data_IF_197080981930
#
_entry.id   IF_197080981930
#
_cell.length_a   1.000
_cell.length_b   1.000
_cell.length_c   1.000
_cell.angle_alpha   90.00
_cell.angle_beta   90.00
_cell.angle_gamma   90.00
#
_symmetry.space_group_name_H-M   'P 1'
#
loop_
_entity.id
_entity.type
_entity.pdbx_description
1 polymer ?
#
# COMPACT_ATOMS: atom_id res chain seq x y z
N UNK A 1 -28.76 30.50 7.37
CA UNK A 1 -27.37 29.90 6.61
C UNK A 1 -26.39 30.69 6.87
N UNK A 2 -25.40 30.44 7.55
CA UNK A 2 -24.71 31.30 7.54
C UNK A 2 -23.45 31.79 6.73
N UNK A 3 -23.35 32.64 5.98
CA UNK A 3 -22.45 32.84 4.64
C UNK A 3 -20.96 33.24 4.91
N UNK A 4 -20.28 33.02 6.37
CA UNK A 4 -18.74 33.31 6.49
C UNK A 4 -18.12 31.96 7.34
N UNK A 5 -18.39 31.18 6.68
CA UNK A 5 -17.37 30.16 6.57
C UNK A 5 -15.92 30.33 6.26
N UNK A 6 -15.08 29.89 7.40
CA UNK A 6 -13.38 30.33 6.84
C UNK A 6 -12.85 29.09 6.66
N UNK A 7 -12.73 28.93 5.20
CA UNK A 7 -12.17 28.26 4.19
C UNK A 7 -10.48 28.32 4.53
N UNK A 8 -9.65 27.46 4.81
CA UNK A 8 -8.29 27.18 4.62
C UNK A 8 -7.92 27.10 3.23
N UNK A 9 -7.13 28.39 2.59
CA UNK A 9 -6.54 28.34 1.47
C UNK A 9 -5.74 27.10 1.27
N UNK A 10 -6.07 26.19 -0.22
CA UNK A 10 -5.48 25.38 -0.38
C UNK A 10 -3.97 24.97 -0.04
N UNK A 11 -2.79 26.03 -0.46
CA UNK A 11 -1.66 26.17 -0.18
C UNK A 11 -1.54 25.63 1.51
N UNK A 12 -1.95 26.09 2.31
CA UNK A 12 -1.87 26.34 3.68
C UNK A 12 -2.25 24.61 4.10
N UNK A 13 -3.38 24.15 3.50
CA UNK A 13 -3.64 22.80 3.44
C UNK A 13 -2.72 22.01 3.65
N UNK A 14 -2.40 22.04 2.64
CA UNK A 14 -1.28 21.24 2.10
C UNK A 14 0.30 21.38 2.57
N UNK A 15 0.53 22.71 3.47
CA UNK A 15 1.12 23.43 4.37
C UNK A 15 1.28 22.29 5.57
N UNK A 16 0.39 22.32 6.07
CA UNK A 16 -0.33 21.64 7.39
C UNK A 16 0.11 20.58 7.46
N UNK A 17 -0.65 19.53 6.27
CA UNK A 17 -0.21 18.20 5.93
C UNK A 17 1.21 17.76 5.89
N UNK A 18 2.11 18.78 5.41
CA UNK A 18 3.13 18.68 5.23
C UNK A 18 3.89 18.33 6.81
N UNK A 19 3.63 19.59 7.63
CA UNK A 19 4.73 20.21 8.76
C UNK A 19 3.85 18.95 9.80
N UNK A 20 2.43 18.45 9.71
CA UNK A 20 2.42 16.81 10.16
C UNK A 20 2.98 15.71 10.12
N UNK A 21 3.12 15.95 8.71
CA UNK A 21 4.26 14.46 8.39
C UNK A 21 5.47 14.59 9.05
N UNK A 22 5.95 15.98 8.96
CA UNK A 22 7.74 16.12 9.10
C UNK A 22 7.51 15.98 10.89
N UNK A 23 6.32 16.56 11.77
CA UNK A 23 6.41 16.48 12.91
C UNK A 23 6.44 14.74 13.60
N UNK A 24 5.41 13.81 12.48
CA UNK A 24 5.41 12.60 12.51
C UNK A 24 6.87 11.79 12.28
N UNK A 25 7.52 12.16 11.78
CA UNK A 25 9.13 11.82 11.22
C UNK A 25 9.44 12.11 12.47
N UNK A 26 9.96 13.37 12.90
CA UNK A 26 10.72 13.95 13.73
C UNK A 26 10.40 12.86 15.35
N UNK A 27 8.96 12.97 15.53
CA UNK A 27 9.00 11.99 16.95
C UNK A 27 9.06 10.34 16.75
N UNK A 28 9.06 9.62 15.58
CA UNK A 28 9.16 8.43 15.38
C UNK A 28 10.64 8.23 15.03
N UNK A 29 11.51 9.01 14.66
CA UNK A 29 12.56 8.99 14.83
C UNK A 29 13.51 9.12 15.73
N UNK A 30 12.87 9.89 16.40
CA UNK A 30 13.25 10.44 18.16
C UNK A 30 12.98 9.22 18.75
N UNK A 31 12.15 8.48 18.58
CA UNK A 31 11.86 7.50 19.58
C UNK A 31 12.67 6.23 18.93
N UNK A 32 13.20 5.98 17.75
CA UNK A 32 13.83 4.99 17.01
C UNK A 32 15.25 5.27 17.40
N UNK A 33 16.06 6.45 17.56
CA UNK A 33 17.21 6.73 18.29
C UNK A 33 17.49 6.75 19.69
N UNK A 34 16.71 6.82 20.32
CA UNK A 34 16.79 7.04 21.54
C UNK A 34 15.87 5.83 22.94
N UNK A 35 14.78 5.13 21.96
CA UNK A 35 14.08 4.54 23.03
C UNK A 35 13.76 2.82 22.80
N UNK A 36 14.14 2.45 21.16
CA UNK A 36 13.64 1.58 20.46
C UNK A 36 14.48 0.50 20.65
N UNK A 37 14.29 -0.57 21.05
CA UNK A 37 15.50 -1.85 20.61
C UNK A 37 15.30 -2.11 19.32
N UNK A 38 16.37 -3.06 18.79
CA UNK A 38 16.71 -3.25 17.17
C UNK A 38 15.27 -4.37 16.63
N UNK A 39 14.66 -4.81 17.73
CA UNK A 39 13.73 -5.78 17.14
C UNK A 39 12.71 -4.41 16.98
N UNK A 40 12.13 -3.86 17.90
CA UNK A 40 10.90 -2.38 17.66
C UNK A 40 11.27 -2.31 15.97
N UNK A 41 12.47 -1.73 15.95
CA UNK A 41 13.09 -1.13 14.48
C UNK A 41 12.67 -1.96 13.31
N UNK A 42 12.80 -3.13 13.37
CA UNK A 42 12.41 -4.14 12.53
C UNK A 42 11.24 -4.38 12.38
N UNK A 43 10.12 -4.39 13.12
CA UNK A 43 8.77 -4.25 13.50
C UNK A 43 8.45 -3.05 12.49
N UNK A 44 8.79 -2.00 12.92
CA UNK A 44 8.91 -0.70 12.22
C UNK A 44 8.69 -0.33 10.60
N UNK A 45 10.07 -1.04 10.64
CA UNK A 45 10.45 -1.11 8.82
C UNK A 45 9.41 -2.37 7.82
N UNK A 46 8.88 -3.06 8.98
CA UNK A 46 8.01 -3.95 8.18
C UNK A 46 6.49 -3.64 7.69
N UNK A 47 6.47 -2.46 9.24
CA UNK A 47 5.14 -1.78 9.24
C UNK A 47 4.99 -0.75 7.65
N UNK A 48 6.18 0.01 7.86
CA UNK A 48 6.52 0.63 6.60
C UNK A 48 6.15 0.25 5.25
N UNK A 49 6.62 -0.84 4.89
CA UNK A 49 7.23 -2.06 3.98
C UNK A 49 5.36 -2.75 3.63
N UNK A 50 4.61 -3.16 4.87
CA UNK A 50 3.08 -3.31 3.98
C UNK A 50 2.87 -2.16 4.31
N UNK A 51 2.50 -0.61 4.87
CA UNK A 51 1.78 0.11 4.09
C UNK A 51 1.40 0.57 2.43
N UNK A 52 3.30 0.53 2.21
CA UNK A 52 3.60 1.04 0.41
C UNK A 52 2.45 0.03 -0.05
N UNK A 53 2.70 -1.85 0.54
CA UNK A 53 2.08 -2.77 -0.03
C UNK A 53 0.45 -2.63 0.22
N UNK A 54 -0.22 -1.99 1.48
CA UNK A 54 -1.60 -2.00 1.00
C UNK A 54 -1.93 -0.81 0.18
N UNK A 55 -1.68 0.45 0.46
CA UNK A 55 -1.75 1.73 0.01
C UNK A 55 -2.07 1.73 -1.54
N UNK A 56 -0.55 0.49 -2.00
CA UNK A 56 -0.61 0.52 -3.55
C UNK A 56 -1.55 -0.37 -4.13
N UNK A 57 -2.15 -1.76 -3.40
CA UNK A 57 -3.11 -2.27 -3.61
C UNK A 57 -4.39 -1.79 -3.98
N UNK A 58 -4.57 -0.91 -2.80
CA UNK A 58 -5.51 -0.15 -2.66
C UNK A 58 -6.19 0.93 -3.94
N UNK A 59 -5.12 1.07 -4.97
CA UNK A 59 -5.11 1.49 -5.96
C UNK A 59 -6.12 0.48 -6.90
N UNK A 60 -5.68 -0.66 -6.94
CA UNK A 60 -6.48 -1.66 -7.92
C UNK A 60 -7.97 -2.00 -7.26
N UNK A 61 -8.00 -2.60 -6.22
CA UNK A 61 -8.96 -3.18 -5.18
C UNK A 61 -9.47 -1.83 -4.65
N UNK A 62 -9.39 -0.52 -4.63
CA UNK A 62 -10.16 0.40 -3.98
C UNK A 62 -10.85 1.12 -4.42
N UNK A 63 -9.76 2.01 -5.12
CA UNK A 63 -10.12 2.72 -6.39
C UNK A 63 -10.37 2.41 -7.61
N UNK A 64 -10.30 1.09 -8.39
CA UNK A 64 -10.56 1.27 -9.68
C UNK A 64 -11.87 -0.15 -9.48
N UNK A 65 -11.89 -0.89 -8.27
CA UNK A 65 -12.60 -2.08 -8.20
C UNK A 65 -13.01 -3.06 -8.33
N UNK A 66 -11.32 -3.17 -8.44
CA UNK A 66 -10.78 -5.03 -9.36
C UNK A 66 -10.10 -5.31 -8.31
N UNK A 67 -10.19 -7.09 -7.89
CA UNK A 67 -9.53 -7.58 -7.14
C UNK A 67 -8.30 -8.40 -7.42
N UNK A 68 -7.43 -7.90 -7.87
CA UNK A 68 -6.04 -8.97 -7.99
C UNK A 68 -5.56 -9.86 -6.99
N UNK A 69 -5.15 -10.62 -7.17
CA UNK A 69 -4.51 -11.51 -5.79
C UNK A 69 -3.08 -11.72 -6.51
N UNK A 70 -2.49 -11.17 -7.71
CA UNK A 70 -1.23 -11.07 -7.91
C UNK A 70 -0.29 -10.02 -7.15
N UNK A 71 -0.34 -9.39 -6.00
CA UNK A 71 0.47 -8.21 -5.72
C UNK A 71 1.83 -8.82 -5.37
N UNK A 72 1.98 -10.21 -4.77
CA UNK A 72 2.89 -10.70 -3.95
C UNK A 72 4.16 -10.81 -5.44
N UNK A 73 3.17 -11.31 -6.14
CA UNK A 73 4.71 -11.29 -8.00
C UNK A 73 5.18 -10.03 -7.71
N UNK A 74 4.25 -9.30 -8.11
CA UNK A 74 5.01 -7.50 -8.60
C UNK A 74 5.62 -6.80 -7.35
N UNK A 75 5.62 -7.74 -5.72
CA UNK A 75 6.52 -7.40 -4.99
C UNK A 75 8.05 -8.20 -5.07
N UNK A 76 7.75 -9.58 -5.34
CA UNK A 76 8.90 -10.14 -5.90
C UNK A 76 9.87 -10.05 -7.24
N UNK A 77 9.11 -9.58 -8.45
CA UNK A 77 9.80 -8.87 -9.70
C UNK A 77 10.61 -7.49 -8.45
N UNK A 78 9.87 -6.54 -8.31
CA UNK A 78 10.68 -5.13 -7.35
C UNK A 78 12.15 -5.96 -6.74
N UNK A 79 11.53 -6.47 -5.95
CA UNK A 79 12.77 -7.25 -4.72
C UNK A 79 13.55 -7.97 -5.38
N UNK A 80 13.41 -8.98 -6.51
CA UNK A 80 14.88 -9.17 -6.69
C UNK A 80 15.76 -7.98 -7.72
N UNK A 81 14.65 -7.35 -8.44
CA UNK A 81 15.32 -6.83 -9.09
C UNK A 81 16.57 -5.40 -8.47
N UNK A 82 15.84 -4.79 -7.08
CA UNK A 82 16.56 -4.55 -6.82
C UNK A 82 17.88 -5.30 -5.81
N UNK A 83 17.44 -5.83 -5.55
CA UNK A 83 18.47 -7.22 -4.81
C UNK A 83 19.47 -7.42 -5.96
N UNK A 84 19.18 -8.09 -7.07
CA UNK A 84 20.56 -7.91 -8.00
C UNK A 84 21.16 -6.81 -8.21
N UNK A 85 20.47 -5.67 -8.38
CA UNK A 85 20.92 -4.55 -8.96
C UNK A 85 22.45 -3.89 -7.87
N UNK A 86 21.59 -4.37 -6.59
CA UNK A 86 22.67 -3.77 -5.80
C UNK A 86 23.60 -4.42 -4.87
N UNK A 87 23.79 -5.73 -5.24
CA UNK A 87 24.67 -6.86 -4.89
C UNK A 87 25.32 -6.53 -6.37
N UNK A 88 25.42 -6.66 -6.92
CA UNK A 88 26.14 -6.36 -8.57
C UNK A 88 27.00 -4.93 -8.99
N UNK A 89 26.52 -3.90 -8.41
CA UNK A 89 26.37 -2.66 -8.84
C UNK A 89 27.37 -2.62 -7.84
N UNK A 90 29.07 -1.61 -8.48
CA UNK A 90 30.01 -0.91 -7.82
C UNK A 90 30.15 0.35 -7.85
N UNK A 91 28.58 0.74 -7.52
CA UNK A 91 28.37 2.37 -7.39
C UNK A 91 28.44 2.73 -5.82
N UNK A 92 28.51 3.92 -5.44
CA UNK A 92 28.09 4.06 -4.13
C UNK A 92 27.27 3.44 -3.58
N UNK A 93 26.87 3.22 -1.59
CA UNK A 93 25.73 2.82 -1.07
C UNK A 93 24.68 3.19 -1.79
N UNK A 94 24.86 4.34 -1.02
CA UNK A 94 23.18 5.02 -1.25
C UNK A 94 22.62 5.00 -2.32
N UNK A 95 23.46 5.68 -3.20
CA UNK A 95 22.69 5.81 -4.75
C UNK A 95 22.43 4.37 -5.41
N UNK A 96 23.57 3.28 -5.42
CA UNK A 96 23.21 2.15 -5.80
C UNK A 96 21.86 1.86 -4.87
N UNK A 97 20.96 1.74 -3.78
CA UNK A 97 19.95 1.66 -3.29
C UNK A 97 19.06 2.38 -3.88
N UNK A 98 18.87 4.10 -3.96
CA UNK A 98 17.73 4.44 -4.82
C UNK A 98 18.01 3.89 -6.43
N UNK A 99 18.74 4.02 -6.99
CA UNK A 99 18.43 3.40 -8.39
C UNK A 99 18.13 2.03 -8.15
N UNK A 100 18.33 0.96 -7.57
CA UNK A 100 18.20 -0.18 -7.09
C UNK A 100 16.33 -0.12 -6.77
N UNK A 101 15.85 0.65 -6.19
CA UNK A 101 14.81 0.57 -6.04
C UNK A 101 13.58 1.49 -6.79
N UNK A 102 14.41 2.68 -7.71
CA UNK A 102 13.74 3.16 -8.70
C UNK A 102 13.74 1.75 -9.93
N UNK A 103 14.59 1.16 -10.49
CA UNK A 103 14.65 0.28 -11.36
C UNK A 103 13.52 -0.98 -10.73
N UNK A 104 13.51 -1.48 -9.22
CA UNK A 104 12.26 -2.34 -8.87
C UNK A 104 11.37 -1.75 -8.80
N UNK A 105 11.20 -0.80 -9.24
CA UNK A 105 9.49 0.46 -9.30
C UNK A 105 9.40 0.13 -10.58
N UNK A 106 10.31 0.53 -11.40
CA UNK A 106 9.56 0.48 -13.22
C UNK A 106 9.52 -0.87 -13.45
N UNK A 107 10.33 -2.22 -13.03
CA UNK A 107 10.28 -3.27 -13.61
C UNK A 107 9.26 -3.69 -13.17
N UNK A 108 8.74 -3.76 -12.19
CA UNK A 108 7.51 -4.20 -11.47
C UNK A 108 6.46 -3.31 -12.42
N UNK A 109 6.40 -1.78 -12.63
CA UNK A 109 5.62 -1.37 -13.27
C UNK A 109 5.23 -2.02 -14.66
N UNK A 110 6.20 -2.24 -15.54
CA UNK A 110 6.49 -2.85 -17.23
C UNK A 110 5.56 -3.90 -16.89
N UNK A 111 6.08 -5.65 -15.58
CA UNK A 111 5.38 -6.18 -16.01
C UNK A 111 3.68 -5.86 -15.70
N UNK A 112 3.49 -5.28 -14.35
CA UNK A 112 2.52 -4.64 -14.48
C UNK A 112 1.36 -4.26 -15.69
N UNK A 113 2.26 -3.34 -16.29
CA UNK A 113 1.08 -2.94 -18.06
C UNK A 113 1.34 -4.31 -18.85
N UNK A 114 2.17 -5.19 -18.96
CA UNK A 114 2.11 -6.22 -19.74
C UNK A 114 1.54 -7.41 -18.86
N UNK A 115 1.19 -7.53 -17.70
CA UNK A 115 -0.27 -8.56 -17.04
C UNK A 115 -1.34 -7.30 -17.59
N UNK A 116 -1.33 -6.53 -17.15
CA UNK A 116 -2.52 -5.85 -16.90
C UNK A 116 -3.19 -5.85 -18.04
N UNK A 117 -2.62 -5.38 -19.38
CA UNK A 117 -3.27 -5.66 -21.11
C UNK A 117 -4.13 -6.64 -21.00
N UNK A 118 -3.48 -8.06 -20.66
CA UNK A 118 -4.76 -8.86 -20.98
C UNK A 118 -5.55 -9.18 -19.80
N UNK A 119 -4.91 -8.88 -18.30
CA UNK A 119 -5.77 -9.73 -17.26
C UNK A 119 -7.04 -8.97 -17.03
N UNK A 120 -6.81 -7.23 -17.79
CA UNK A 120 -7.70 -6.20 -17.46
C UNK A 120 -8.99 -6.40 -18.67
N UNK A 121 -9.08 -6.90 -18.94
CA UNK A 121 -9.88 -7.86 -20.24
C UNK A 121 -11.09 -8.42 -18.89
N UNK A 122 -10.68 -8.91 -18.22
CA UNK A 122 -11.84 -10.00 -17.24
C UNK A 122 -12.04 -9.03 -16.54
N UNK A 123 -13.41 -9.68 -15.92
CA UNK A 123 -14.10 -9.03 -14.79
C UNK A 123 -14.69 -9.83 -13.25
N UNK A 124 -14.24 -9.13 -12.29
CA UNK A 124 -14.75 -10.31 -11.18
C UNK A 124 -13.45 -11.46 -10.64
N UNK A 125 -14.07 -12.52 -10.49
CA UNK A 125 -13.29 -13.38 -10.04
C UNK A 125 -12.03 -14.50 -11.00
N UNK A 126 -12.76 -14.01 -12.48
CA UNK A 126 -11.59 -14.13 -13.67
C UNK A 126 -10.38 -13.50 -13.43
N UNK A 127 -10.34 -11.91 -12.86
CA UNK A 127 -9.13 -11.56 -12.94
C UNK A 127 -8.50 -12.43 -11.50
N UNK A 128 -8.98 -12.08 -10.75
CA UNK A 128 -8.93 -12.72 -9.35
C UNK A 128 -7.74 -13.78 -9.55
N UNK A 129 -8.06 -14.83 -10.21
CA UNK A 129 -7.35 -15.92 -10.65
C UNK A 129 -6.36 -15.89 -11.52
N UNK A 130 -6.43 -15.16 -12.85
CA UNK A 130 -5.33 -14.70 -13.46
C UNK A 130 -4.34 -14.08 -13.24
N UNK A 131 -4.57 -13.00 -11.90
CA UNK A 131 -3.41 -12.59 -11.28
C UNK A 131 -2.89 -13.01 -10.07
N UNK A 132 -3.60 -13.90 -9.38
CA UNK A 132 -2.36 -15.44 -8.80
C UNK A 132 -2.20 -15.84 -9.59
N UNK A 133 -2.19 -16.91 -10.46
CA UNK A 133 -1.64 -17.48 -11.91
C UNK A 133 -0.53 -17.01 -12.35
N UNK A 134 -0.67 -15.50 -12.84
CA UNK A 134 0.81 -14.96 -12.77
C UNK A 134 1.92 -14.65 -11.68
N UNK A 135 1.21 -14.11 -10.57
CA UNK A 135 2.37 -14.43 -9.54
C UNK A 135 2.75 -15.56 -8.63
N UNK A 136 2.23 -16.41 -8.96
CA UNK A 136 2.30 -18.46 -9.04
C UNK A 136 3.68 -18.64 -9.88
N UNK A 137 3.95 -17.99 -11.75
CA UNK A 137 4.06 -18.19 -12.32
C UNK A 137 5.02 -17.08 -12.16
N UNK A 138 5.47 -16.19 -11.99
CA UNK A 138 6.75 -15.44 -10.91
C UNK A 138 7.43 -15.78 -10.48
N UNK A 139 6.67 -16.72 -9.22
CA UNK A 139 7.55 -17.53 -8.02
C UNK A 139 8.25 -18.78 -8.55
N UNK A 140 7.47 -19.62 -9.42
CA UNK A 140 7.70 -20.99 -10.07
C UNK A 140 9.28 -20.18 -11.30
N UNK A 141 9.15 -19.13 -11.88
CA UNK A 141 10.23 -18.90 -12.70
C UNK A 141 11.48 -18.41 -11.85
N UNK A 142 11.16 -17.53 -10.79
CA UNK A 142 12.49 -17.43 -9.96
C UNK A 142 12.79 -18.95 -8.85
N UNK A 143 12.57 -19.72 -8.82
CA UNK A 143 12.72 -20.70 -8.28
C UNK A 143 13.54 -21.50 -8.80
N UNK A 144 12.89 -21.82 -10.76
CA UNK A 144 13.37 -22.71 -11.31
C UNK A 144 14.35 -22.52 -12.71
N UNK A 145 14.70 -20.88 -12.48
CA UNK A 145 14.98 -20.09 -13.99
C UNK A 145 16.69 -20.73 -14.26
N UNK A 146 16.84 -20.65 -12.87
CA UNK A 146 18.82 -20.95 -13.02
C UNK A 146 19.19 -22.07 -13.48
N UNK A 147 18.19 -23.16 -13.37
CA UNK A 147 18.24 -24.81 -14.33
C UNK A 147 18.16 -24.38 -15.68
N UNK A 148 17.41 -23.66 -16.07
CA UNK A 148 17.28 -23.17 -17.17
C UNK A 148 18.55 -22.14 -17.92
N UNK A 149 18.65 -21.52 -16.98
CA UNK A 149 20.22 -20.39 -17.36
C UNK A 149 21.36 -21.38 -17.80
N UNK A 150 21.47 -22.11 -17.13
CA UNK A 150 22.61 -22.46 -16.82
C UNK A 150 23.37 -22.35 -15.45
N UNK A 151 23.21 -20.70 -15.30
CA UNK A 151 23.85 -20.26 -14.00
C UNK A 151 23.15 -19.82 -13.15
N UNK A 152 23.93 -19.94 -11.47
CA UNK A 152 23.23 -19.67 -10.18
C UNK A 152 22.57 -18.10 -10.37
N UNK A 153 22.21 -17.42 -10.83
CA UNK A 153 21.44 -15.96 -11.15
C UNK A 153 20.48 -15.48 -9.89
N UNK A 154 19.36 -16.06 -9.35
CA UNK A 154 18.59 -16.12 -8.63
C UNK A 154 18.51 -17.43 -7.19
N UNK A 155 19.65 -18.21 -7.49
CA UNK A 155 19.65 -19.27 -6.42
C UNK A 155 18.50 -20.03 -6.34
N UNK A 156 17.94 -20.14 -6.74
CA UNK A 156 15.96 -20.75 -6.63
C UNK A 156 15.51 -20.79 -5.41
N UNK A 157 16.00 -22.06 -4.75
CA UNK A 157 15.03 -22.43 -3.98
C UNK A 157 15.75 -22.26 -2.45
N UNK A 158 17.30 -22.29 -2.55
CA UNK A 158 18.18 -21.56 -2.16
C UNK A 158 18.33 -20.37 -1.28
N UNK A 159 17.64 -19.42 -2.52
CA UNK A 159 17.81 -18.09 -2.05
C UNK A 159 19.11 -17.04 -2.27
N UNK A 160 18.66 -16.43 -2.22
CA UNK A 160 19.34 -14.83 -3.08
C UNK A 160 19.88 -14.50 -1.71
N UNK A 161 21.31 -14.78 -1.14
CA UNK A 161 22.00 -14.45 0.03
C UNK A 161 22.81 -13.18 -0.60
N UNK A 162 23.53 -12.31 0.76
CA UNK A 162 23.99 -11.33 1.39
C UNK A 162 23.40 -10.49 0.16
N UNK A 163 22.23 -9.78 0.42
CA UNK A 163 22.10 -8.56 -0.36
C UNK A 163 22.28 -7.82 0.83
N UNK A 164 22.95 -6.65 0.52
CA UNK A 164 23.84 -5.34 1.52
C UNK A 164 22.36 -4.70 1.88
N UNK A 165 22.04 -4.30 3.22
CA UNK A 165 21.02 -4.01 3.84
C UNK A 165 20.83 -2.34 4.33
N UNK A 166 20.33 -1.85 3.22
CA UNK A 166 20.79 -0.48 2.85
C UNK A 166 19.04 0.16 3.75
N UNK A 167 18.52 -0.77 3.71
CA UNK A 167 16.92 -0.46 3.74
C UNK A 167 16.68 0.29 5.63
N UNK A 168 16.81 1.51 6.05
CA UNK A 168 16.42 2.28 6.98
C UNK A 168 15.50 2.89 7.35
N UNK A 169 15.37 3.14 8.68
CA UNK A 169 13.47 3.56 9.22
C UNK A 169 13.40 4.75 8.51
N UNK A 170 14.39 5.87 8.19
CA UNK A 170 14.07 6.85 7.63
C UNK A 170 13.79 6.59 6.23
N UNK A 171 14.43 6.01 5.72
CA UNK A 171 14.47 5.24 3.71
C UNK A 171 12.92 4.75 3.46
N UNK A 172 13.03 3.87 4.98
CA UNK A 172 11.28 2.94 4.67
C UNK A 172 10.52 4.55 4.91
N UNK A 173 10.30 5.56 5.63
CA UNK A 173 9.48 6.33 6.23
C UNK A 173 9.19 7.38 5.12
N UNK A 174 10.46 8.00 4.23
CA UNK A 174 10.79 8.52 3.08
C UNK A 174 9.77 7.84 2.02
N UNK A 175 9.95 6.10 1.81
CA UNK A 175 9.67 6.18 0.71
C UNK A 175 7.75 5.90 0.96
N UNK A 176 7.04 5.87 2.07
CA UNK A 176 5.89 5.65 2.59
C UNK A 176 5.44 7.24 1.85
N UNK A 177 5.55 8.31 2.73
CA UNK A 177 5.74 9.97 2.38
C UNK A 177 5.56 9.82 0.87
N UNK A 178 6.39 9.37 0.20
CA UNK A 178 6.67 9.44 -1.35
C UNK A 178 5.76 8.71 -1.88
N UNK A 179 5.41 7.69 -1.61
CA UNK A 179 4.34 7.03 -1.95
C UNK A 179 3.07 7.45 -2.00
N UNK A 180 2.46 7.95 -0.53
CA UNK A 180 1.49 8.12 0.34
C UNK A 180 1.07 9.38 -0.75
N UNK A 181 1.53 10.21 -1.16
CA UNK A 181 1.84 11.60 -1.66
C UNK A 181 1.43 11.36 -3.20
N UNK A 182 1.94 10.59 -3.75
CA UNK A 182 1.95 10.03 -5.12
C UNK A 182 0.68 9.55 -5.60
N UNK A 183 0.59 8.63 -4.80
CA UNK A 183 -0.79 7.81 -5.13
C UNK A 183 -2.29 8.90 -4.48
N UNK A 184 -2.04 9.68 -3.39
CA UNK A 184 -3.21 10.66 -3.30
C UNK A 184 -3.31 12.05 -4.61
N UNK A 185 -1.89 12.08 -4.78
CA UNK A 185 -2.06 13.13 -5.95
C UNK A 185 -2.72 12.76 -7.46
N UNK A 186 -2.37 11.42 -7.99
CA UNK A 186 -3.03 10.85 -8.79
C UNK A 186 -4.53 10.30 -8.26
N UNK A 187 -4.67 10.11 -7.51
CA UNK A 187 -6.42 9.81 -7.62
C UNK A 187 -6.67 11.42 -7.51
N UNK A 188 -6.70 12.48 -7.04
CA UNK A 188 -7.27 13.74 -7.33
C UNK A 188 -6.86 14.08 -8.55
N UNK A 189 -6.35 13.65 -9.46
CA UNK A 189 -6.08 14.33 -10.58
C UNK A 189 -6.96 14.13 -11.77
N UNK A 190 -7.44 14.28 -12.87
CA UNK A 190 -8.01 13.81 -14.22
C UNK A 190 -7.89 12.32 -14.10
N UNK A 191 -6.55 12.08 -14.43
CA UNK A 191 -6.67 10.45 -14.62
C UNK A 191 -7.48 9.49 -13.05
N UNK A 192 -7.57 10.02 -11.70
CA UNK A 192 -7.86 9.24 -10.88
C UNK A 192 -9.60 9.66 -10.89
N UNK A 193 -10.09 10.61 -11.46
CA UNK A 193 -11.74 10.89 -11.48
C UNK A 193 -12.02 9.86 -13.01
N UNK A 194 -11.20 9.76 -13.57
CA UNK A 194 -11.32 8.52 -14.43
C UNK A 194 -11.74 7.07 -14.32
N UNK A 195 -10.81 6.88 -13.42
CA UNK A 195 -10.48 5.57 -12.61
C UNK A 195 -11.85 5.31 -11.70
N UNK A 196 -12.19 6.19 -10.83
CA UNK A 196 -13.46 6.96 -9.53
C UNK A 196 -14.68 6.70 -10.65
N UNK A 197 -14.50 7.21 -12.28
CA UNK A 197 -15.80 6.63 -13.07
C UNK A 197 -16.29 5.41 -13.26
N UNK A 198 -15.07 4.49 -14.05
CA UNK A 198 -14.87 3.41 -14.23
C UNK A 198 -15.28 2.22 -13.27
N UNK A 199 -15.27 2.53 -11.93
CA UNK A 199 -15.34 1.78 -10.49
C UNK A 199 -16.61 2.38 -10.55
N UNK A 200 -17.47 3.39 -10.82
CA UNK A 200 -19.17 3.18 -10.63
C UNK A 200 -20.11 3.03 -11.86
N UNK A 201 -19.48 3.08 -12.59
CA UNK A 201 -20.30 1.70 -13.74
C UNK A 201 -18.97 2.69 -15.34
N UNK A 202 -18.35 0.96 -15.90
CA UNK A 202 -18.09 1.03 -16.80
C UNK A 202 -18.28 1.10 -17.98
N UNK A 203 -19.78 1.04 -18.34
CA UNK A 203 -20.26 1.25 -19.25
C UNK A 203 -20.67 2.42 -20.10
N UNK A 204 -21.25 3.16 -18.60
CA UNK A 204 -21.93 4.50 -18.50
C UNK A 204 -20.06 5.48 -19.16
N UNK A 205 -19.25 4.85 -18.63
CA UNK A 205 -17.46 5.54 -18.28
C UNK A 205 -17.31 5.32 -19.81
N UNK A 206 -17.69 4.45 -20.59
CA UNK A 206 -17.29 4.14 -21.84
C UNK A 206 -17.95 4.87 -22.57
N UNK A 207 -19.19 5.09 -22.98
CA UNK A 207 -20.32 5.82 -23.50
C UNK A 207 -20.18 7.26 -23.16
N UNK A 208 -19.32 7.79 -22.07
CA UNK A 208 -19.42 9.07 -21.81
C UNK A 208 -17.36 9.68 -23.04
N UNK A 209 -17.28 8.50 -23.40
CA UNK A 209 -15.70 8.53 -24.32
C UNK A 209 -14.67 7.98 -23.56
N UNK A 210 -14.67 7.73 -22.40
CA UNK A 210 -13.67 7.15 -21.30
C UNK A 210 -12.85 6.00 -21.50
N UNK A 211 -11.75 6.39 -22.22
CA UNK A 211 -10.88 4.58 -22.63
C UNK A 211 -10.59 4.10 -21.57
N UNK A 212 -11.40 3.02 -21.12
CA UNK A 212 -11.44 1.77 -19.74
C UNK A 212 -10.19 1.48 -19.82
N UNK A 213 -9.90 0.76 -20.78
CA UNK A 213 -8.64 -0.14 -21.14
C UNK A 213 -7.16 0.90 -20.45
N UNK A 214 -7.38 1.79 -20.68
CA UNK A 214 -6.40 2.57 -20.86
C UNK A 214 -6.04 3.01 -19.03
N UNK A 215 -7.23 3.60 -18.66
CA UNK A 215 -7.04 4.48 -17.36
C UNK A 215 -6.78 2.75 -16.39
N UNK A 216 -7.73 1.69 -16.42
CA UNK A 216 -7.42 -0.06 -15.77
C UNK A 216 -5.74 -0.32 -15.95
N UNK A 217 -5.06 -0.61 -16.94
CA UNK A 217 -3.92 -0.99 -17.20
C UNK A 217 -3.00 0.80 -16.53
N UNK A 218 -3.63 1.61 -16.75
CA UNK A 218 -2.51 2.46 -16.14
C UNK A 218 -2.70 2.21 -14.35
N UNK A 219 -3.59 2.23 -13.34
CA UNK A 219 -4.24 2.53 -12.58
C UNK A 219 -2.95 0.94 -11.93
N UNK A 220 -3.54 -0.21 -12.38
CA UNK A 220 -2.82 -1.74 -12.25
C UNK A 220 -1.14 -1.45 -12.26
N UNK A 221 -0.66 -0.66 -13.06
CA UNK A 221 0.93 -0.49 -13.88
C UNK A 221 1.40 0.36 -12.29
N UNK A 222 1.02 1.44 -11.83
CA UNK A 222 1.17 2.23 -10.81
C UNK A 222 0.83 1.39 -9.64
N UNK A 223 0.01 0.26 -9.56
CA UNK A 223 -0.23 -0.12 -8.31
C UNK A 223 1.06 -0.92 -8.30
N UNK A 224 1.32 -1.92 -9.08
CA UNK A 224 2.43 -2.95 -9.77
C UNK A 224 4.07 -2.29 -9.10
N UNK A 225 4.14 -1.11 -9.42
CA UNK A 225 5.16 -0.07 -9.86
C UNK A 225 5.47 0.20 -7.94
N UNK A 226 4.26 0.57 -7.30
CA UNK A 226 4.59 0.75 -5.71
C UNK A 226 5.16 -0.60 -5.16
N UNK A 227 4.08 -1.49 -5.37
CA UNK A 227 4.61 -3.26 -4.94
C UNK A 227 5.96 -3.39 -5.11
N UNK A 228 6.49 -2.70 -6.03
CA UNK A 228 8.13 -3.02 -6.57
C UNK A 228 8.46 -2.82 -5.73
N UNK A 229 8.64 -1.45 -5.43
CA UNK A 229 9.14 -0.12 -4.43
C UNK A 229 9.26 -1.43 -2.95
N UNK A 230 7.87 -1.26 -2.92
CA UNK A 230 7.98 -1.96 -1.11
C UNK A 230 8.58 -4.30 -1.10
N UNK A 231 8.90 -4.46 -2.25
CA UNK A 231 10.06 -5.78 -2.60
C UNK A 231 11.13 -5.37 -2.64
N UNK A 232 11.99 -3.94 -3.22
CA UNK A 232 13.11 -3.28 -3.33
C UNK A 232 13.50 -3.12 -1.85
N UNK A 233 12.61 -2.59 -1.11
CA UNK A 233 12.93 -2.08 0.46
C UNK A 233 12.99 -3.17 1.22
N UNK A 234 11.83 -4.31 0.84
CA UNK A 234 12.06 -5.74 1.66
C UNK A 234 13.32 -6.96 1.89
N UNK A 235 13.72 -6.79 0.08
CA UNK A 235 15.11 -7.47 -0.33
C UNK A 235 16.33 -6.93 0.94
N UNK A 236 16.60 -5.29 0.95
CA UNK A 236 17.33 -4.63 1.05
C UNK A 236 17.39 -4.08 2.84
N UNK A 237 15.98 -5.27 3.64
CA UNK A 237 16.02 -4.82 4.97
C UNK A 237 16.38 -6.57 5.47
N UNK A 238 15.78 -7.29 4.98
CA UNK A 238 16.03 -9.20 5.19
C UNK A 238 17.16 -9.25 4.61
N UNK A 239 17.62 -8.94 4.02
CA UNK A 239 19.32 -9.18 3.76
C UNK A 239 19.68 -10.71 2.65
N UNK A 240 18.09 -11.20 2.48
CA UNK A 240 18.27 -12.41 1.70
C UNK A 240 16.51 -12.69 1.50
N UNK A 241 16.45 -13.18 0.28
CA UNK A 241 15.11 -13.46 -0.58
C UNK A 241 15.22 -14.95 -0.55
N UNK A 242 13.74 -15.58 -0.65
CA UNK A 242 13.32 -16.80 -1.15
C UNK A 242 12.16 -16.82 -1.91
N UNK A 243 12.19 -17.28 -3.01
CA UNK A 243 10.97 -17.81 -3.92
C UNK A 243 9.39 -17.45 -3.42
N UNK A 244 9.20 -18.32 -1.79
CA UNK A 244 8.07 -19.18 -1.63
C UNK A 244 8.05 -18.15 -0.43
N UNK A 245 7.97 -16.72 -0.02
CA UNK A 245 7.47 -15.97 0.65
C UNK A 245 6.76 -15.24 -0.18
N UNK A 246 6.97 -15.28 -1.74
CA UNK A 246 6.00 -14.15 -2.10
C UNK A 246 5.03 -15.00 -2.95
N UNK A 247 4.51 -15.56 -2.43
CA UNK A 247 3.49 -16.82 -2.71
C UNK A 247 1.48 -16.61 -2.78
N UNK A 248 0.69 -17.24 -2.84
CA UNK A 248 -0.72 -16.53 -2.34
C UNK A 248 -1.19 -16.34 -1.11
N UNK A 249 -0.28 -16.82 -0.20
CA UNK A 249 -0.59 -16.15 1.54
C UNK A 249 -0.21 -14.73 1.43
N UNK A 250 1.17 -14.47 0.92
CA UNK A 250 1.49 -13.32 0.90
C UNK A 250 0.47 -12.47 0.15
N UNK A 251 0.12 -12.85 -0.71
CA UNK A 251 -1.16 -11.99 -1.21
C UNK A 251 -2.54 -11.41 -0.70
N UNK A 252 -3.01 -12.37 -0.27
CA UNK A 252 -4.00 -12.78 0.72
C UNK A 252 -3.60 -11.68 1.70
N UNK A 253 -2.64 -11.89 3.07
CA UNK A 253 -2.16 -10.94 3.58
C UNK A 253 -2.40 -9.36 3.07
N UNK A 254 -1.59 -9.18 2.31
CA UNK A 254 -1.85 -7.47 1.57
C UNK A 254 -3.47 -7.44 1.60
N UNK A 255 -4.15 -8.19 0.67
CA UNK A 255 -5.52 -7.83 0.76
C UNK A 255 -6.38 -7.98 1.75
N UNK A 256 -6.06 -8.44 2.86
CA UNK A 256 -6.91 -8.28 4.19
C UNK A 256 -6.40 -6.92 5.00
N UNK A 257 -5.35 -6.31 4.69
CA UNK A 257 -4.57 -5.12 5.16
C UNK A 257 -5.66 -3.99 4.68
N UNK A 258 -6.07 -4.40 3.34
CA UNK A 258 -6.69 -3.37 2.47
C UNK A 258 -8.41 -3.11 2.93
N UNK A 259 -8.49 -4.60 2.62
CA UNK A 259 -10.41 -4.98 2.77
C UNK A 259 -10.69 -4.74 4.43
N UNK A 260 -9.43 -4.93 5.39
CA UNK A 260 -10.08 -4.05 6.80
C UNK A 260 -9.81 -2.56 6.96
N UNK A 261 -9.08 -2.41 5.82
CA UNK A 261 -8.61 -0.34 6.25
C UNK A 261 -10.23 0.11 5.34
N UNK A 262 -10.51 -0.87 4.54
CA UNK A 262 -11.89 -0.01 4.05
C UNK A 262 -11.39 0.46 2.24
N UNK A 263 -12.14 -0.59 1.54
CA UNK A 263 -12.11 -0.37 0.19
C UNK A 263 -11.95 1.24 -0.31
N UNK A 264 -11.32 1.86 -1.18
CA UNK A 264 -10.69 3.22 -1.22
C UNK A 264 -10.48 3.74 -0.46
N UNK A 265 -10.13 3.73 0.82
CA UNK A 265 -9.67 4.74 2.11
C UNK A 265 -8.06 4.34 1.98
N UNK A 266 -7.30 5.14 1.61
CA UNK A 266 -6.03 5.47 1.76
C UNK A 266 -5.31 4.90 3.36
N UNK A 267 -6.11 6.40 4.35
CA UNK A 267 -5.85 6.32 5.23
C UNK A 267 -6.42 4.91 6.31
N UNK A 268 -7.62 4.27 5.45
CA UNK A 268 -7.90 2.85 6.15
C UNK A 268 -6.50 1.84 5.83
N UNK A 269 -6.14 2.02 4.73
CA UNK A 269 -5.08 0.89 4.54
C UNK A 269 -3.75 1.00 5.16
N UNK A 270 -3.40 2.21 5.46
CA UNK A 270 -2.40 3.01 6.74
C UNK A 270 -2.38 2.11 7.84
N UNK A 271 -4.05 2.41 8.46
CA UNK A 271 -3.90 1.80 9.87
C UNK A 271 -4.03 0.56 9.99
N UNK A 272 -4.36 -0.13 9.22
CA UNK A 272 -4.74 -1.69 9.13
C UNK A 272 -3.95 -1.87 8.74
N UNK A 273 -2.81 -2.10 7.54
CA UNK A 273 -1.57 -2.76 7.49
C UNK A 273 -0.49 -1.83 8.99
N UNK A 274 -0.75 -1.12 9.79
CA UNK A 274 -0.27 -0.63 11.04
C UNK A 274 -0.67 -1.92 11.96
N UNK A 275 -0.98 -1.95 12.35
CA UNK A 275 -2.66 -3.51 12.84
C UNK A 275 -2.11 -4.47 12.89
N UNK A 276 -2.33 -4.71 11.71
CA UNK A 276 -2.42 -6.12 11.17
C UNK A 276 -0.75 -6.85 10.97
N UNK A 277 -0.02 -5.58 11.09
CA UNK A 277 1.97 -6.14 10.98
C UNK A 277 2.02 -6.17 12.61
N UNK A 278 1.79 -5.21 13.79
CA UNK A 278 1.95 -5.40 15.14
C UNK A 278 1.35 -6.35 15.75
N UNK A 279 0.02 -6.90 15.31
CA UNK A 279 -0.76 -8.04 16.34
C UNK A 279 -0.15 -9.13 16.35
N UNK A 280 0.41 -9.43 14.94
CA UNK A 280 1.03 -10.55 15.16
C UNK A 280 2.45 -11.19 15.99
N UNK A 281 3.15 -9.45 15.87
CA UNK A 281 4.20 -9.63 16.75
C UNK A 281 3.96 -9.87 17.94
N UNK A 282 2.90 -9.22 18.40
CA UNK A 282 1.96 -9.44 20.02
C UNK A 282 1.68 -11.03 20.42
N UNK A 283 1.09 -11.72 19.28
CA UNK A 283 0.75 -12.89 19.46
C UNK A 283 1.51 -13.89 19.15
N UNK A 284 2.54 -13.44 19.13
CA UNK A 284 3.83 -14.53 18.59
C UNK A 284 3.61 -15.69 19.22
N UNK A 285 3.36 -15.94 20.27
CA UNK A 285 3.25 -16.98 20.87
C UNK A 285 2.66 -18.26 20.66
N UNK A 286 1.92 -17.89 19.42
CA UNK A 286 0.43 -18.55 19.01
C UNK A 286 0.65 -18.70 17.40
N UNK A 287 1.94 -18.84 16.59
CA UNK A 287 2.16 -18.30 15.57
C UNK A 287 0.94 -19.40 14.41
N UNK A 288 1.14 -20.45 14.69
CA UNK A 288 0.22 -21.53 14.52
C UNK A 288 -1.41 -21.43 13.83
N UNK A 289 -2.22 -20.21 14.84
CA UNK A 289 -3.48 -19.77 14.58
C UNK A 289 -3.46 -18.25 14.27
N UNK A 290 -2.03 -17.59 13.29
CA UNK A 290 -2.32 -16.46 12.75
C UNK A 290 -3.52 -16.47 11.57
N UNK A 291 -3.31 -17.28 10.78
CA UNK A 291 -4.51 -17.47 10.24
C UNK A 291 -5.47 -17.30 10.29
N UNK A 292 -6.38 -18.70 11.47
CA UNK A 292 -7.24 -18.86 11.68
C UNK A 292 -7.43 -17.16 12.55
N UNK A 293 -6.68 -16.71 13.34
CA UNK A 293 -6.74 -14.94 13.57
C UNK A 293 -7.04 -13.83 12.67
N UNK A 294 -6.37 -13.86 11.14
CA UNK A 294 -6.88 -13.20 10.21
C UNK A 294 -7.91 -13.47 9.80
N UNK A 295 -8.95 -15.16 9.70
CA UNK A 295 -10.07 -14.95 8.98
C UNK A 295 -10.95 -14.47 10.00
N UNK A 296 -10.52 -14.58 11.10
CA UNK A 296 -11.84 -14.44 11.92
C UNK A 296 -11.94 -13.08 12.22
N UNK A 297 -10.67 -12.30 12.30
CA UNK A 297 -10.99 -10.67 12.21
C UNK A 297 -11.68 -10.08 10.85
N UNK A 298 -11.28 -10.64 9.65
CA UNK A 298 -11.82 -10.39 8.71
C UNK A 298 -13.53 -10.62 9.04
N UNK A 299 -13.87 -12.11 9.08
CA UNK A 299 -15.52 -12.17 8.95
C UNK A 299 -15.62 -11.28 10.73
N UNK A 300 -15.50 -11.16 11.56
CA UNK A 300 -15.98 -10.17 12.37
C UNK A 300 -16.00 -8.99 11.98
N UNK A 301 -15.14 -8.09 11.16
CA UNK A 301 -15.48 -6.71 10.72
C UNK A 301 -16.23 -6.66 9.70
N UNK A 302 -16.31 -7.84 8.54
CA UNK A 302 -17.17 -7.60 7.93
C UNK A 302 -18.59 -7.39 8.26
N UNK A 303 -19.05 -8.46 9.36
CA UNK A 303 -20.05 -8.28 9.75
C UNK A 303 -20.46 -6.80 10.68
N UNK A 304 -19.76 -6.37 11.58
CA UNK A 304 -19.68 -5.50 12.55
C UNK A 304 -19.68 -4.06 11.51
N UNK A 305 -18.61 -4.05 10.77
CA UNK A 305 -18.53 -2.56 9.70
C UNK A 305 -17.97 -3.44 8.29
N UNK A 306 -18.68 -3.17 7.69
CA UNK A 306 -19.06 -3.92 6.02
C UNK A 306 -17.95 -2.83 5.49
N UNK A 307 -17.71 -1.17 5.50
CA UNK A 307 -17.46 -0.21 4.78
C UNK A 307 -15.77 -0.25 5.64
N UNK A 308 -15.07 -0.69 6.31
CA UNK A 308 -13.33 -0.77 7.01
C UNK A 308 -13.69 0.02 8.04
N UNK A 309 -12.41 -0.27 8.52
CA UNK A 309 -11.77 0.00 10.24
C UNK A 309 -12.63 2.02 9.88
N UNK A 310 -12.12 2.47 8.52
CA UNK A 310 -12.13 4.20 8.81
C UNK A 310 -13.12 4.35 7.89
N UNK A 311 -13.89 3.59 6.72
CA UNK A 311 -14.90 3.93 5.77
C UNK A 311 -14.60 4.36 4.79
N UNK A 312 -14.77 5.41 3.81
CA UNK A 312 -14.63 6.31 3.01
C UNK A 312 -14.46 7.56 4.10
N UNK A 313 -13.93 7.38 5.11
CA UNK A 313 -13.43 8.60 5.69
C UNK A 313 -11.82 9.23 5.50
N UNK A 314 -11.84 10.56 4.38
CA UNK A 314 -10.72 10.92 4.65
C UNK A 314 -10.65 11.68 6.08
N UNK A 315 -9.90 11.66 6.89
CA UNK A 315 -9.30 12.31 8.04
C UNK A 315 -8.39 13.82 6.78
N UNK A 316 -9.02 14.78 7.26
CA UNK A 316 -8.17 16.22 7.03
C UNK A 316 -8.13 16.63 8.48
N UNK A 317 -6.92 16.89 8.49
CA UNK A 317 -7.04 17.82 9.82
C UNK A 317 -7.01 19.48 9.32
N UNK A 318 -7.15 19.40 8.22
CA UNK A 318 -7.75 20.87 7.98
C UNK A 318 -9.44 20.90 8.28
N UNK A 319 -10.19 19.78 8.51
CA UNK A 319 -11.58 19.99 8.65
C UNK A 319 -11.43 20.34 10.31
N UNK A 320 -11.35 19.75 10.47
CA UNK A 320 -10.72 20.03 12.11
C UNK A 320 -10.21 21.25 12.44
N UNK A 321 -9.55 21.93 12.17
CA UNK A 321 -8.82 23.25 11.98
C UNK A 321 -10.00 24.38 11.76
N UNK A 322 -10.81 23.79 10.09
CA UNK A 322 -11.60 24.25 9.97
C UNK A 322 -12.84 24.58 10.83
N UNK A 323 -13.01 23.04 11.65
CA UNK A 323 -14.29 23.09 12.87
C UNK A 323 -14.07 23.73 13.97
N UNK A 324 -12.90 24.06 14.35
CA UNK A 324 -12.01 24.56 15.61
C UNK A 324 -12.60 26.46 15.23
N UNK A 325 -11.83 26.49 14.06
CA UNK A 325 -11.73 28.30 13.48
C UNK A 325 -13.28 28.34 13.08
N UNK A 326 -14.05 27.84 12.89
CA UNK A 326 -15.31 28.10 12.87
C UNK A 326 -16.37 28.08 14.48
N UNK A 327 -15.99 27.18 15.51
CA UNK A 327 -16.38 26.95 16.58
C UNK A 327 -17.43 26.15 16.59
N UNK A 328 -17.49 25.01 15.96
CA UNK A 328 -17.94 23.83 15.69
C UNK A 328 -18.26 22.86 16.00
N UNK A 329 -16.48 22.48 16.82
CA UNK A 329 -15.88 21.59 18.04
C UNK A 329 -16.72 21.41 19.49
N UNK A 330 -17.15 22.78 19.60
CA UNK A 330 -17.20 22.65 21.33
C UNK A 330 -19.16 23.15 21.49
N UNK A 331 -19.66 23.42 19.97
CA UNK A 331 -21.27 24.02 20.18
C UNK A 331 -22.14 22.72 20.05
N UNK A 332 -21.37 21.45 20.11
CA UNK A 332 -22.88 20.34 20.23
C UNK A 332 -22.96 19.59 21.47
N UNK A 333 -22.83 20.23 22.55
CA UNK A 333 -23.52 19.95 23.76
C UNK A 333 -24.69 20.62 24.23
N UNK A 334 -25.54 21.20 23.50
CA UNK A 334 -26.77 21.83 24.23
C UNK A 334 -27.98 21.94 23.23
N UNK A 335 -27.81 21.11 22.03
CA UNK A 335 -28.65 21.00 20.98
C UNK A 335 -29.62 19.81 21.48
N UNK A 336 -29.36 19.08 22.30
CA UNK A 336 -30.00 17.99 22.81
C UNK A 336 -30.97 17.97 23.62
N UNK A 337 -30.99 19.19 24.41
CA UNK A 337 -31.90 19.85 25.22
C UNK A 337 -32.94 20.74 25.31
N UNK A 338 -33.45 21.59 24.22
CA UNK A 338 -34.23 22.18 23.97
C UNK A 338 -35.63 21.67 23.21
N UNK A 339 -35.57 20.68 22.83
CA UNK A 339 -36.35 19.20 21.84
C UNK A 339 -37.57 18.87 22.43
N UNK A 340 -37.37 18.80 24.22
CA UNK A 340 -38.11 18.32 25.34
C UNK A 340 -39.33 18.55 25.64
N UNK A 341 -39.81 20.38 25.51
CA UNK A 341 -40.52 21.49 26.19
C UNK A 341 -41.69 21.37 24.59
N UNK A 342 -41.69 21.32 23.65
CA UNK A 342 -42.75 21.52 22.75
C UNK A 342 -43.15 20.56 21.82
N UNK A 343 -44.21 19.94 22.08
CA UNK A 343 -44.86 18.78 21.68
C UNK A 343 -45.07 17.27 21.80
#
# INVERSE_FOLDING_TARGET
MNKNRKTLKMPVRYLMNAVLVVLLFLALSYMTGNMLSTYQNKVLMTVGINIILAVSLNVATGYLGQLPLGHAGFMAVGAYTCALFTKYSPLPDGVSFAIGLALGAVMAGLFGVLIGVPALRLTGDYLAILTLGFGEIIRITLNNIDDVLGYSLFYGSKGLKNIPKYSNFANVFLCVVITCFLIHAMMKSRHGRAVLAIRDNEIAAESCGIQTTYYKVMAFAFSAAFAGLAGGLYACYIGVLNPSTFGFMKSIEILVMVVLGGMGSMLGSILSATVLTILPEATRSFDSYRMVIYSLVLILMMIFRPGGLLGSYDFSMSRIVEKVMNGELFHKKNADKEGADHE
#
